data_IF_403368264551
#
_entry.id   IF_403368264551
#
_cell.length_a   1.000
_cell.length_b   1.000
_cell.length_c   1.000
_cell.angle_alpha   90.00
_cell.angle_beta   90.00
_cell.angle_gamma   90.00
#
_symmetry.space_group_name_H-M   'P 1'
#
loop_
_entity.id
_entity.type
_entity.pdbx_description
1 polymer ?
#
# COMPACT_ATOMS: atom_id res chain seq x y z
N UNK A 1 7.70 -15.91 5.44
CA UNK A 1 8.17 -14.36 5.51
C UNK A 1 7.39 -14.29 3.65
N UNK A 2 6.61 -12.94 3.21
CA UNK A 2 7.05 -13.18 1.87
C UNK A 2 8.07 -12.68 1.47
N UNK A 3 8.47 -12.64 0.04
CA UNK A 3 9.11 -11.89 -0.32
C UNK A 3 9.23 -11.62 -1.90
N UNK A 4 9.92 -10.66 -2.71
CA UNK A 4 10.18 -10.10 -4.23
C UNK A 4 10.15 -11.60 -4.63
N UNK A 5 11.13 -12.17 -4.97
CA UNK A 5 11.73 -13.77 -5.34
C UNK A 5 10.39 -14.67 -5.29
N UNK A 6 9.64 -15.15 -4.23
CA UNK A 6 8.29 -15.59 -4.24
C UNK A 6 7.46 -14.99 -5.20
N UNK A 7 7.02 -14.44 -4.89
CA UNK A 7 5.76 -13.28 -5.88
C UNK A 7 6.25 -13.41 -6.84
N UNK A 8 7.36 -13.04 -8.05
CA UNK A 8 7.75 -13.20 -8.93
C UNK A 8 7.19 -14.28 -9.79
N UNK A 9 7.55 -15.39 -9.31
CA UNK A 9 7.12 -16.47 -9.95
C UNK A 9 5.98 -17.51 -10.11
N UNK A 10 5.28 -16.17 -9.61
CA UNK A 10 3.44 -16.29 -9.23
C UNK A 10 3.06 -15.64 -10.69
N UNK A 11 2.53 -16.74 -12.12
CA UNK A 11 2.45 -15.93 -13.04
C UNK A 11 1.31 -14.86 -13.48
N UNK A 12 0.27 -15.02 -12.37
CA UNK A 12 -0.61 -14.24 -12.77
C UNK A 12 -0.85 -12.95 -11.99
N UNK A 13 -1.31 -11.63 -12.39
CA UNK A 13 -1.62 -10.99 -11.46
C UNK A 13 -2.38 -10.89 -10.31
N UNK A 14 -3.15 -11.97 -10.62
CA UNK A 14 -4.41 -12.43 -8.98
C UNK A 14 -3.72 -12.85 -8.24
N UNK A 15 -2.52 -14.01 -8.17
CA UNK A 15 -1.50 -14.48 -7.37
C UNK A 15 -1.16 -13.81 -6.67
N UNK A 16 -0.39 -12.79 -7.70
CA UNK A 16 0.85 -11.75 -6.85
C UNK A 16 -0.15 -11.16 -6.14
N UNK A 17 -1.52 -10.71 -6.43
CA UNK A 17 -2.56 -9.79 -5.21
C UNK A 17 -3.22 -10.45 -4.12
N UNK A 18 -3.14 -11.91 -3.90
CA UNK A 18 -3.27 -13.33 -3.15
C UNK A 18 -2.42 -13.03 -2.74
N UNK A 19 -1.22 -13.19 -2.99
CA UNK A 19 -0.15 -13.58 -2.20
C UNK A 19 0.56 -12.25 -1.43
N UNK A 20 -0.08 -11.12 -1.70
CA UNK A 20 0.20 -9.65 -1.38
C UNK A 20 -0.38 -9.13 -0.21
N UNK A 21 -1.65 -9.72 -0.62
CA UNK A 21 -3.12 -9.65 0.71
C UNK A 21 -2.50 -9.34 2.20
N UNK A 22 -2.87 -8.75 2.68
CA UNK A 22 -2.60 -8.65 4.62
C UNK A 22 -3.89 -9.37 5.20
N UNK A 23 -4.32 -10.32 5.55
CA UNK A 23 -4.91 -10.94 6.58
C UNK A 23 -4.85 -10.53 8.09
N UNK A 24 -4.10 -8.89 8.38
CA UNK A 24 -4.13 -8.48 9.85
C UNK A 24 -5.03 -8.24 10.03
N UNK A 25 -4.98 -7.55 11.98
CA UNK A 25 -5.91 -6.66 12.24
C UNK A 25 -5.95 -5.34 11.83
N UNK A 26 -7.19 -4.88 11.05
CA UNK A 26 -7.72 -3.55 10.51
C UNK A 26 -7.64 -2.53 11.96
N UNK A 27 -6.96 -1.82 12.30
CA UNK A 27 -6.76 -0.99 13.07
C UNK A 27 -5.52 -0.97 13.90
N UNK A 28 -4.72 -1.72 13.91
CA UNK A 28 -3.23 -1.94 14.80
C UNK A 28 -2.74 -1.07 14.47
N UNK A 29 -2.18 -0.04 14.96
CA UNK A 29 -1.88 1.32 14.72
C UNK A 29 -0.30 1.34 14.57
N UNK A 30 0.01 1.00 13.07
CA UNK A 30 1.22 1.03 13.03
C UNK A 30 2.13 1.88 13.03
N UNK A 31 1.98 3.05 13.49
CA UNK A 31 2.28 4.43 13.78
C UNK A 31 1.86 5.29 14.64
N UNK A 32 0.95 5.07 14.98
CA UNK A 32 -0.26 5.52 15.85
C UNK A 32 0.30 7.05 16.17
N UNK A 33 0.51 7.98 16.86
CA UNK A 33 0.95 9.35 17.82
C UNK A 33 2.30 9.25 16.90
N UNK A 34 2.92 8.47 16.26
CA UNK A 34 4.23 8.74 15.61
C UNK A 34 4.50 9.20 14.27
N UNK A 35 3.38 9.65 13.87
CA UNK A 35 3.06 9.47 12.17
C UNK A 35 4.07 11.17 11.27
N UNK A 36 5.08 11.59 12.67
CA UNK A 36 6.10 12.66 12.36
C UNK A 36 7.07 11.41 11.90
N UNK A 37 7.43 10.03 12.01
CA UNK A 37 8.57 9.25 11.78
C UNK A 37 7.88 8.48 10.63
N UNK A 38 6.69 8.30 10.05
CA UNK A 38 6.47 8.01 9.05
C UNK A 38 6.62 9.01 7.78
N UNK A 39 6.27 10.75 8.02
CA UNK A 39 6.55 11.52 7.24
C UNK A 39 8.44 11.50 6.83
N UNK A 40 8.57 11.55 8.02
CA UNK A 40 10.62 11.54 8.10
C UNK A 40 11.08 10.53 7.38
N UNK A 41 10.63 9.56 7.12
CA UNK A 41 10.94 8.11 6.28
C UNK A 41 10.80 8.24 5.22
N UNK A 42 9.73 8.77 4.57
CA UNK A 42 9.18 8.50 3.25
C UNK A 42 9.24 9.83 2.77
N UNK A 43 10.04 11.05 3.60
CA UNK A 43 10.32 12.46 2.98
C UNK A 43 12.13 11.96 1.87
N UNK A 44 12.84 11.35 3.45
CA UNK A 44 14.31 10.86 3.27
C UNK A 44 14.80 10.47 1.60
N UNK A 45 16.02 10.98 1.62
CA UNK A 45 16.61 10.94 0.41
C UNK A 45 16.60 9.23 -0.24
N UNK A 46 17.09 8.55 0.87
CA UNK A 46 16.92 7.09 0.93
C UNK A 46 16.05 6.43 0.53
N UNK A 47 14.78 6.66 0.89
CA UNK A 47 13.46 6.16 0.77
C UNK A 47 13.45 6.82 -1.21
N UNK A 48 13.68 7.78 -1.36
CA UNK A 48 13.83 9.01 -2.29
C UNK A 48 14.17 7.60 -3.64
N UNK A 49 15.35 7.45 -3.37
CA UNK A 49 16.63 7.03 -4.29
C UNK A 49 16.03 4.87 -4.18
N UNK A 50 15.57 4.65 -2.99
CA UNK A 50 15.09 3.33 -3.11
C UNK A 50 13.35 3.28 -4.01
N UNK A 51 12.92 3.88 -3.65
CA UNK A 51 11.50 3.84 -4.77
C UNK A 51 11.97 4.47 -6.12
N UNK A 52 12.67 5.15 -6.37
CA UNK A 52 13.13 4.87 -7.89
C UNK A 52 13.66 3.50 -8.49
N UNK A 53 14.69 3.09 -7.62
CA UNK A 53 15.26 1.39 -7.78
C UNK A 53 13.91 0.66 -8.06
N UNK A 54 12.76 0.01 -7.25
CA UNK A 54 11.71 -0.17 -7.20
C UNK A 54 10.96 0.06 -8.40
N UNK A 55 10.94 1.18 -8.64
CA UNK A 55 9.66 1.44 -9.88
C UNK A 55 10.22 1.00 -11.42
N UNK A 56 11.59 1.26 -11.29
CA UNK A 56 13.01 0.90 -12.37
C UNK A 56 12.94 -0.63 -12.73
N UNK A 57 12.91 -1.49 -11.61
CA UNK A 57 12.78 -2.98 -11.82
C UNK A 57 11.38 -3.33 -11.88
N UNK A 58 10.54 -2.74 -11.38
CA UNK A 58 8.85 -3.40 -12.08
C UNK A 58 8.76 -2.97 -12.90
N UNK A 59 9.88 -1.87 -13.76
CA UNK A 59 8.75 -1.56 -15.13
C UNK A 59 7.90 -0.25 -14.60
N UNK A 60 7.42 0.29 -13.94
CA UNK A 60 5.79 1.05 -13.55
C UNK A 60 5.23 0.27 -13.25
N UNK A 61 5.42 -1.27 -13.61
CA UNK A 61 3.81 -1.91 -13.66
C UNK A 61 3.32 -2.32 -12.15
N UNK A 62 1.91 -3.00 -12.23
CA UNK A 62 1.57 -2.93 -10.81
C UNK A 62 1.54 -4.54 -10.48
N UNK A 63 2.30 -4.67 -9.28
CA UNK A 63 2.70 -5.96 -9.01
C UNK A 63 4.11 -6.41 -9.47
N UNK A 64 4.29 -5.46 -10.33
CA UNK A 64 5.38 -6.34 -11.44
C UNK A 64 5.14 -7.20 -12.59
N UNK A 65 3.90 -6.86 -12.77
CA UNK A 65 2.87 -7.56 -13.76
C UNK A 65 3.39 -6.55 -14.88
N UNK A 66 3.75 -7.35 -16.30
CA UNK A 66 4.41 -6.44 -17.45
C UNK A 66 3.14 -5.92 -18.34
N UNK A 67 2.03 -6.81 -18.07
CA UNK A 67 0.86 -6.70 -18.62
C UNK A 67 -0.49 -5.87 -18.09
N UNK A 68 0.31 -5.38 -17.06
CA UNK A 68 -0.48 -4.16 -15.73
C UNK A 68 0.22 -3.24 -15.98
N UNK A 69 0.33 -2.03 -16.64
CA UNK A 69 1.53 -0.73 -16.73
C UNK A 69 0.51 0.17 -15.76
N UNK A 70 0.79 0.98 -14.63
CA UNK A 70 0.35 1.62 -14.26
C UNK A 70 0.39 3.32 -14.85
N UNK A 71 -0.67 2.99 -15.83
CA UNK A 71 -0.11 3.98 -16.76
C UNK A 71 -1.43 5.69 -16.65
N UNK A 72 -2.11 5.20 -15.56
CA UNK A 72 -3.46 6.08 -15.62
C UNK A 72 -3.09 7.63 -15.03
N UNK A 73 -3.03 8.64 -16.54
CA UNK A 73 -2.82 9.50 -16.83
C UNK A 73 -4.43 10.25 -15.83
N UNK A 74 -4.36 11.28 -14.53
CA UNK A 74 -5.34 11.52 -14.03
C UNK A 74 -5.34 13.17 -14.18
N UNK A 75 -6.45 13.30 -15.14
CA UNK A 75 -6.55 15.20 -14.91
C UNK A 75 -6.81 15.61 -13.66
N UNK A 76 -6.19 16.35 -12.59
CA UNK A 76 -5.98 17.31 -11.85
C UNK A 76 -6.32 18.87 -11.91
N UNK A 77 -7.69 19.06 -12.07
CA UNK A 77 -7.90 20.62 -11.83
C UNK A 77 -7.28 21.08 -13.40
N UNK A 78 -7.34 19.91 -14.45
CA UNK A 78 -7.44 20.60 -16.02
C UNK A 78 -6.26 20.04 -16.19
N UNK A 79 -4.59 19.23 -15.65
CA UNK A 79 -3.65 19.01 -15.59
C UNK A 79 -3.44 17.52 -15.58
N UNK A 80 -2.83 16.88 -16.61
CA UNK A 80 -2.38 15.96 -16.50
C UNK A 80 -1.62 15.55 -15.89
N UNK A 81 -2.23 14.14 -14.72
CA UNK A 81 -0.69 14.84 -13.74
C UNK A 81 -0.23 12.73 -13.74
N UNK A 82 0.99 12.55 -13.97
CA UNK A 82 1.17 10.97 -13.49
C UNK A 82 0.78 9.83 -12.57
N UNK A 83 0.81 9.46 -12.94
CA UNK A 83 -0.02 8.35 -11.90
C UNK A 83 0.34 8.27 -10.81
N UNK A 84 0.07 8.03 -9.84
CA UNK A 84 1.05 7.82 -8.48
C UNK A 84 0.77 6.45 -7.97
N UNK A 85 2.54 5.85 -8.51
CA UNK A 85 3.14 4.71 -8.16
C UNK A 85 3.12 4.45 -6.82
N UNK A 86 3.08 3.84 -5.77
CA UNK A 86 3.33 3.67 -4.69
C UNK A 86 4.16 2.31 -4.62
N UNK A 87 5.28 2.26 -3.03
CA UNK A 87 5.99 1.36 -3.04
C UNK A 87 5.03 0.81 -1.79
N UNK A 88 4.88 -0.71 -1.86
CA UNK A 88 4.20 -1.42 -0.93
C UNK A 88 5.36 -2.59 -0.16
N UNK A 89 5.52 -2.90 0.91
CA UNK A 89 6.35 -3.22 1.69
C UNK A 89 5.71 -5.04 2.48
N UNK A 90 5.93 -5.95 1.15
CA UNK A 90 5.43 -6.58 1.39
C UNK A 90 4.70 -7.70 2.54
N UNK A 91 6.32 -7.27 3.85
CA UNK A 91 5.94 -7.80 5.28
C UNK A 91 5.83 -6.52 6.00
N UNK A 92 5.12 -5.73 6.79
CA UNK A 92 4.73 -4.56 7.30
C UNK A 92 5.65 -4.23 8.00
N UNK A 93 6.24 -3.33 8.04
CA UNK A 93 7.30 -2.43 8.43
C UNK A 93 6.48 -1.47 9.89
N UNK A 94 7.06 -2.32 10.99
CA UNK A 94 6.79 -1.31 12.32
C UNK A 94 7.73 -0.27 13.01
N UNK A 95 7.13 0.55 13.64
CA UNK A 95 7.75 1.82 14.51
C UNK A 95 9.19 1.42 14.40
N UNK A 96 9.73 0.56 15.09
CA UNK A 96 11.29 -0.14 15.81
C UNK A 96 12.01 -0.44 14.47
N UNK A 97 11.08 -0.67 12.97
CA UNK A 97 12.12 -0.88 11.97
C UNK A 97 12.44 0.55 12.02
N UNK A 98 11.89 1.57 11.66
CA UNK A 98 11.77 2.91 11.30
C UNK A 98 12.63 3.82 12.40
N UNK A 99 12.94 3.51 13.47
CA UNK A 99 13.51 4.12 14.86
C UNK A 99 15.55 3.29 14.98
N UNK A 100 15.19 1.76 14.38
CA UNK A 100 16.61 1.54 14.63
C UNK A 100 16.63 1.45 12.92
N UNK A 101 16.08 2.17 11.87
CA UNK A 101 16.68 1.70 10.19
C UNK A 101 17.13 0.19 10.31
N UNK A 102 15.92 -0.56 10.53
CA UNK A 102 15.96 -2.20 9.92
C UNK A 102 16.25 -2.13 8.95
N UNK A 103 16.76 -3.03 7.61
CA UNK A 103 17.12 -3.32 6.34
C UNK A 103 15.66 -3.07 6.01
N UNK A 104 14.78 -3.76 6.91
CA UNK A 104 13.73 -4.18 5.88
C UNK A 104 12.86 -2.94 5.36
N UNK A 105 13.23 -1.75 5.94
CA UNK A 105 12.41 -0.27 5.21
C UNK A 105 13.03 -0.23 3.68
N UNK A 106 14.58 -0.85 3.51
CA UNK A 106 14.85 -0.23 1.85
C UNK A 106 15.18 -1.63 1.36
N UNK A 107 14.94 -2.82 2.01
CA UNK A 107 15.38 -4.29 1.20
C UNK A 107 14.37 -4.26 -0.09
N UNK A 108 14.85 -4.94 -1.08
CA UNK A 108 13.93 -5.12 -2.20
C UNK A 108 13.36 -6.03 -2.36
N UNK A 109 13.64 -7.10 -1.42
CA UNK A 109 12.89 -8.00 -1.54
C UNK A 109 11.94 -7.97 -0.62
N UNK A 110 11.55 -6.95 0.12
CA UNK A 110 10.42 -6.37 0.63
C UNK A 110 9.49 -5.52 0.23
N UNK A 111 9.59 -5.44 -1.04
CA UNK A 111 9.12 -4.28 -1.93
C UNK A 111 8.90 -4.35 -3.48
N UNK A 112 7.86 -3.94 -3.07
CA UNK A 112 6.72 -3.88 -4.59
C UNK A 112 6.02 -2.71 -5.67
N UNK A 113 6.27 -2.53 -6.41
CA UNK A 113 5.23 -1.40 -7.39
C UNK A 113 3.68 -1.82 -7.10
N UNK A 114 2.73 -0.80 -6.67
CA UNK A 114 1.67 -1.08 -6.64
C UNK A 114 0.58 0.57 -7.01
N UNK A 115 -0.22 0.09 -7.56
CA UNK A 115 -1.27 1.30 -7.90
C UNK A 115 -1.74 1.82 -6.69
N UNK A 116 -2.61 2.48 -6.69
CA UNK A 116 -3.08 3.07 -5.34
C UNK A 116 -4.51 2.61 -5.45
N UNK A 117 -5.29 1.47 -6.39
CA UNK A 117 -6.29 0.61 -6.30
C UNK A 117 -5.93 -0.54 -5.90
N UNK A 118 -4.82 -1.17 -6.03
CA UNK A 118 -4.34 -2.45 -5.98
C UNK A 118 -3.89 -2.58 -4.43
N UNK A 119 -3.18 -1.20 -3.79
CA UNK A 119 -2.81 -1.36 -2.56
C UNK A 119 -3.89 -1.19 -1.35
N UNK A 120 -5.37 0.23 -2.01
CA UNK A 120 -6.55 -0.83 -1.27
C UNK A 120 -7.24 -2.43 -1.11
N UNK A 121 -7.00 -2.87 -2.37
CA UNK A 121 -7.01 -4.10 -2.06
C UNK A 121 -5.97 -5.03 -1.10
N UNK A 122 -5.01 -4.54 -1.25
CA UNK A 122 -4.18 -5.63 -0.39
C UNK A 122 -4.63 -5.35 0.61
N UNK A 123 -4.78 -4.00 1.68
CA UNK A 123 -5.41 -3.98 3.16
C UNK A 123 -6.41 -4.10 3.35
N UNK A 124 -7.09 -3.71 2.55
CA UNK A 124 -8.93 -4.19 2.87
C UNK A 124 -9.87 -5.07 2.19
N UNK A 125 -9.02 -5.82 1.08
CA UNK A 125 -9.68 -6.69 0.28
C UNK A 125 -10.78 -5.84 -0.85
N UNK A 126 -11.47 -6.39 -1.57
CA UNK A 126 -12.41 -6.45 -2.50
C UNK A 126 -13.55 -5.31 -1.75
N UNK A 127 -13.95 -5.27 -0.76
CA UNK A 127 -14.97 -4.76 -0.33
C UNK A 127 -16.56 -5.91 0.10
N UNK A 128 -16.16 -7.43 -0.62
CA UNK A 128 -17.35 -7.86 -0.20
C UNK A 128 -17.07 -8.96 0.84
N UNK A 129 -16.23 -8.46 1.94
CA UNK A 129 -16.15 -9.08 3.35
C UNK A 129 -17.30 -8.91 4.40
N UNK A 130 -17.61 -9.10 5.46
CA UNK A 130 -18.47 -9.32 6.28
C UNK A 130 -17.92 -8.07 7.28
N UNK A 131 -16.70 -6.93 6.89
CA UNK A 131 -16.14 -6.11 7.66
C UNK A 131 -17.32 -4.87 7.22
N UNK A 132 -17.94 -4.61 6.76
CA UNK A 132 -18.45 -3.52 6.36
C UNK A 132 -19.60 -4.10 7.97
N UNK A 133 -19.49 -2.53 8.09
CA UNK A 133 -20.99 -2.65 9.50
C UNK A 133 -21.86 -2.28 8.86
N UNK A 134 -22.47 -4.16 9.47
CA UNK A 134 -23.84 -4.63 8.81
C UNK A 134 -25.01 -3.22 9.16
N UNK A 135 -25.43 -2.64 8.28
CA UNK A 135 -26.66 -1.71 9.03
C UNK A 135 -26.82 -0.56 7.91
N UNK A 136 -28.28 -0.81 7.64
CA UNK A 136 -28.51 0.48 6.51
C UNK A 136 -28.60 2.21 7.70
N UNK A 137 -27.64 2.88 6.64
CA UNK A 137 -27.38 4.17 7.53
C UNK A 137 -28.78 5.30 7.49
N UNK A 138 -28.80 5.06 8.83
CA UNK A 138 -30.23 6.29 9.06
C UNK A 138 -29.70 7.89 9.43
N UNK A 139 -30.85 8.95 9.01
CA UNK A 139 -30.46 10.37 9.27
C UNK A 139 -30.48 9.98 11.04
N UNK A 140 -29.31 10.28 11.10
CA UNK A 140 -28.61 10.94 12.29
C UNK A 140 -26.97 10.17 12.83
N UNK A 141 -26.90 8.69 12.00
CA UNK A 141 -26.01 7.92 12.47
C UNK A 141 -24.55 8.69 12.31
N UNK A 142 -24.39 9.57 12.09
CA UNK A 142 -22.95 10.81 11.93
C UNK A 142 -23.23 11.68 12.59
N UNK A 143 -23.88 12.05 13.26
CA UNK A 143 -24.28 13.16 14.06
C UNK A 143 -24.07 12.84 15.73
N UNK A 144 -23.05 13.53 16.13
CA UNK A 144 -22.29 12.93 17.18
C UNK A 144 -23.17 13.26 18.67
N UNK A 145 -24.19 14.73 18.04
CA UNK A 145 -24.68 15.37 19.31
C UNK A 145 -25.91 14.74 19.06
N UNK A 146 -26.97 13.75 18.48
CA UNK A 146 -28.43 13.59 18.63
C UNK A 146 -28.09 12.01 19.37
N UNK A 147 -28.73 12.27 20.40
CA UNK A 147 -28.89 11.21 21.33
C UNK A 147 -29.98 10.38 20.84
N UNK A 148 -29.95 9.53 20.52
CA UNK A 148 -30.72 8.03 20.29
C UNK A 148 -31.16 8.13 21.57
#
# INVERSE_FOLDING_TARGET
MKSYTELCQLPTYKERLEYSQLHGEVGKDTFGFDRWLNQDFYQSREWRQFRDKIIARDGGCDLGCVDHPITDWVLRNGVSVRPKISIHHLNPITKEDVLRHSEKLLDPENAICVSAATHKVIHYGTGKGSKLPDGERRPGDTCPWIKT
#
